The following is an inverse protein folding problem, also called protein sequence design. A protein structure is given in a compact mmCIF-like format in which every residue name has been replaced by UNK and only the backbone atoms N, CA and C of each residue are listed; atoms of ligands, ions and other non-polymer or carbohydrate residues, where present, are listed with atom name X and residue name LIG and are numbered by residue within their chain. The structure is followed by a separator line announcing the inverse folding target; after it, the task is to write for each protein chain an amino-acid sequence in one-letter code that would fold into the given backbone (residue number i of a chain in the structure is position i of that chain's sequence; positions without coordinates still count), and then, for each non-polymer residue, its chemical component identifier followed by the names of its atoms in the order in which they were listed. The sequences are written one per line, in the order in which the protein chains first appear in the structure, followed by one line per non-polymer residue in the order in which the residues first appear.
data_IF_106793859581
#
_entry.id   IF_106793859581
#
_cell.length_a   1.000
_cell.length_b   1.000
_cell.length_c   1.000
_cell.angle_alpha   90.00
_cell.angle_beta   90.00
_cell.angle_gamma   90.00
#
_symmetry.space_group_name_H-M   'P 1'
#
loop_
_entity.id
_entity.type
_entity.pdbx_description
1 polymer ?
#
# COMPACT_ATOMS: atom_id res chain seq x y z
N UNK A 1 9.13 22.45 25.34
CA UNK A 1 8.16 21.96 26.29
C UNK A 1 7.42 21.27 25.00
N UNK A 2 7.25 19.87 25.16
CA UNK A 2 6.61 18.87 24.01
C UNK A 2 6.94 19.12 22.90
N UNK A 3 7.41 17.81 22.39
CA UNK A 3 7.80 17.36 21.28
C UNK A 3 6.89 16.13 21.51
N UNK A 4 5.76 16.01 21.21
CA UNK A 4 4.76 15.13 20.88
C UNK A 4 5.26 13.69 20.34
N UNK A 5 5.59 12.33 21.17
CA UNK A 5 6.36 11.46 21.01
C UNK A 5 5.61 10.80 19.67
N UNK A 6 5.84 10.58 18.55
CA UNK A 6 4.78 9.75 17.49
C UNK A 6 4.67 8.46 18.64
N UNK A 7 3.53 7.98 18.70
CA UNK A 7 3.11 6.69 19.35
C UNK A 7 3.12 5.46 18.12
N UNK A 8 4.09 5.30 17.91
CA UNK A 8 4.99 3.52 16.95
C UNK A 8 4.57 2.91 17.16
N UNK A 9 3.36 2.32 17.56
CA UNK A 9 2.75 1.25 18.08
C UNK A 9 3.88 0.19 17.52
N UNK A 10 4.83 -0.71 18.55
CA UNK A 10 5.02 -1.72 18.12
C UNK A 10 4.21 -2.64 18.15
N UNK A 11 3.98 -3.21 16.92
CA UNK A 11 3.11 -4.39 16.23
C UNK A 11 3.59 -5.79 16.01
N UNK A 12 3.52 -6.62 17.19
CA UNK A 12 4.14 -7.74 17.00
C UNK A 12 3.81 -8.79 15.58
N UNK A 13 4.65 -9.08 15.56
CA UNK A 13 5.25 -9.71 14.20
C UNK A 13 4.32 -10.79 13.72
N UNK A 14 3.18 -11.46 14.11
CA UNK A 14 2.00 -12.46 13.97
C UNK A 14 0.72 -12.07 14.60
N UNK A 15 0.32 -10.79 13.95
CA UNK A 15 -0.94 -10.07 13.97
C UNK A 15 -1.76 -10.53 13.33
N UNK A 16 -2.49 -12.23 13.59
CA UNK A 16 -3.52 -12.70 13.45
C UNK A 16 -4.64 -11.50 13.61
N UNK A 17 -5.58 -11.22 12.70
CA UNK A 17 -6.80 -9.74 12.73
C UNK A 17 -7.42 -10.93 13.10
N UNK A 18 -8.20 -10.23 14.41
CA UNK A 18 -9.18 -10.58 14.84
C UNK A 18 -10.61 -9.93 15.18
N UNK A 19 -11.99 -10.24 15.06
CA UNK A 19 -13.00 -9.35 15.16
C UNK A 19 -12.87 -8.14 15.94
N UNK A 20 -12.24 -7.80 16.79
CA UNK A 20 -12.10 -6.87 17.90
C UNK A 20 -11.27 -6.03 17.07
N UNK A 21 -10.39 -5.84 15.77
CA UNK A 21 -9.80 -4.88 14.92
C UNK A 21 -10.52 -4.15 13.87
N UNK A 22 -11.86 -4.70 14.10
CA UNK A 22 -12.75 -4.11 13.17
C UNK A 22 -13.71 -2.78 13.93
N UNK A 23 -13.64 -1.50 13.44
CA UNK A 23 -14.71 -0.85 13.92
C UNK A 23 -15.90 -0.33 12.60
N UNK A 24 -17.09 -0.63 12.60
CA UNK A 24 -18.07 -0.02 12.01
C UNK A 24 -17.48 1.47 11.51
N UNK A 25 -17.94 1.26 9.80
CA UNK A 25 -17.82 3.25 9.31
C UNK A 25 -16.17 2.99 8.83
N UNK A 26 -15.16 1.94 9.17
CA UNK A 26 -13.60 1.97 9.41
C UNK A 26 -13.36 1.25 7.47
N UNK A 27 -12.20 2.37 6.49
CA UNK A 27 -12.33 1.64 5.38
C UNK A 27 -10.63 0.89 5.72
N UNK A 28 -10.74 -0.16 5.31
CA UNK A 28 -9.74 -1.21 5.12
C UNK A 28 -9.75 -1.60 4.12
N UNK A 29 -8.06 -2.11 3.69
CA UNK A 29 -7.85 -2.71 2.09
C UNK A 29 -7.86 -4.14 2.63
N UNK A 30 -8.07 -4.47 1.42
CA UNK A 30 -8.32 -5.83 1.30
C UNK A 30 -7.32 -7.00 -0.17
N UNK A 31 -7.03 -7.76 -0.44
CA UNK A 31 -5.92 -8.80 -0.80
C UNK A 31 -7.13 -9.10 -2.23
N UNK A 32 -6.55 -8.44 -3.30
CA UNK A 32 -7.42 -8.83 -4.42
C UNK A 32 -7.21 -10.17 -5.23
N UNK A 33 -8.00 -10.20 -6.14
CA UNK A 33 -8.13 -12.12 -6.58
C UNK A 33 -7.30 -12.35 -7.89
N UNK A 34 -6.34 -11.76 -8.38
CA UNK A 34 -5.75 -12.07 -9.27
C UNK A 34 -4.27 -11.88 -8.77
N UNK A 35 -3.45 -11.25 -8.09
CA UNK A 35 -2.21 -10.74 -7.85
C UNK A 35 -2.39 -10.94 -6.26
N UNK A 36 -3.08 -10.91 -5.50
CA UNK A 36 -3.16 -11.15 -3.87
C UNK A 36 -2.61 -10.04 -3.64
N UNK A 37 -2.70 -8.55 -4.18
CA UNK A 37 -2.28 -7.41 -3.47
C UNK A 37 -3.52 -6.58 -3.27
N UNK A 38 -3.17 -5.89 -2.36
CA UNK A 38 -3.88 -5.00 -1.04
C UNK A 38 -4.77 -3.26 -1.72
N UNK A 39 -5.47 -3.86 -2.91
CA UNK A 39 -5.82 -2.37 -3.93
C UNK A 39 -7.10 -2.46 -3.79
N UNK A 40 -7.98 -3.56 -3.48
CA UNK A 40 -9.88 -3.44 -2.77
C UNK A 40 -9.59 -2.56 -1.78
N UNK A 41 -10.92 -2.06 -1.57
CA UNK A 41 -11.03 -0.75 -0.26
C UNK A 41 -12.50 -1.28 0.19
N UNK A 42 -12.50 -1.64 1.21
CA UNK A 42 -14.43 -2.27 1.94
C UNK A 42 -14.35 -0.98 3.18
N UNK A 43 -15.70 -0.60 3.27
CA UNK A 43 -16.33 -0.20 4.66
C UNK A 43 -16.90 -1.44 5.41
N UNK A 44 -16.46 -0.62 6.62
CA UNK A 44 -16.95 -2.14 7.84
C UNK A 44 -18.30 -2.12 7.67
N UNK A 45 -19.41 -2.74 7.78
CA UNK A 45 -20.78 -2.55 8.41
C UNK A 45 -20.82 -3.14 9.76
N UNK A 46 -20.33 -4.34 9.77
CA UNK A 46 -20.20 -4.52 11.12
C UNK A 46 -19.62 -6.07 11.33
N UNK A 47 -19.00 -6.78 12.55
CA UNK A 47 -18.50 -8.32 12.25
C UNK A 47 -19.64 -8.97 12.40
N UNK A 48 -19.78 -9.95 11.64
CA UNK A 48 -21.09 -11.08 11.39
C UNK A 48 -20.33 -12.28 12.06
N UNK A 49 -19.41 -12.84 12.26
CA UNK A 49 -18.55 -14.16 12.88
C UNK A 49 -17.43 -14.00 13.61
N UNK A 50 -16.70 -14.98 14.21
CA UNK A 50 -15.04 -14.75 14.59
C UNK A 50 -14.34 -14.57 13.07
N UNK A 51 -14.98 -14.99 12.28
CA UNK A 51 -14.04 -15.25 11.33
C UNK A 51 -14.83 -14.33 9.84
N UNK A 52 -15.70 -13.48 9.70
CA UNK A 52 -16.49 -12.75 8.94
C UNK A 52 -16.63 -11.34 9.01
N UNK A 53 -16.48 -10.88 8.46
CA UNK A 53 -17.24 -9.08 8.09
C UNK A 53 -17.96 -8.96 7.15
N UNK A 54 -19.07 -8.15 7.33
CA UNK A 54 -20.40 -7.38 6.61
C UNK A 54 -19.69 -6.36 6.69
N UNK A 55 -19.01 -5.84 5.21
CA UNK A 55 -18.73 -4.99 4.25
C UNK A 55 -19.30 -4.32 3.32
N UNK A 56 -19.13 -2.92 2.80
CA UNK A 56 -19.16 -2.44 1.30
C UNK A 56 -18.02 -2.32 0.87
N UNK A 57 -18.27 -2.54 -0.67
CA UNK A 57 -17.05 -2.18 -1.12
C UNK A 57 -17.34 -1.12 -1.79
N UNK A 58 -16.14 -0.26 -1.93
CA UNK A 58 -15.49 0.79 -2.97
C UNK A 58 -14.90 0.53 -3.94
N UNK A 59 -15.66 1.80 -5.14
CA UNK A 59 -15.35 1.21 -6.22
C UNK A 59 -14.91 2.42 -6.96
N UNK A 60 -13.86 2.46 -7.64
CA UNK A 60 -13.18 4.07 -8.29
C UNK A 60 -14.25 4.74 -8.99
N UNK A 61 -14.35 6.16 -8.76
CA UNK A 61 -15.06 6.59 -9.17
C UNK A 61 -14.31 7.87 -10.26
N UNK A 62 -13.55 7.61 -11.27
CA UNK A 62 -12.42 8.43 -12.39
C UNK A 62 -13.14 9.74 -12.41
N UNK A 63 -12.17 10.77 -12.38
CA UNK A 63 -12.12 12.12 -12.65
C UNK A 63 -11.40 12.85 -13.60
N UNK A 64 -10.78 12.22 -14.31
CA UNK A 64 -9.62 12.73 -15.55
C UNK A 64 -9.67 11.72 -16.31
N UNK A 65 -10.13 11.92 -17.69
CA UNK A 65 -9.88 11.05 -19.16
C UNK A 65 -9.10 10.04 -18.74
N UNK A 66 -7.93 9.85 -18.31
CA UNK A 66 -6.54 9.25 -18.01
C UNK A 66 -7.18 8.03 -17.19
N UNK A 67 -8.18 8.56 -15.86
CA UNK A 67 -8.48 7.86 -15.21
C UNK A 67 -9.49 6.99 -15.37
N UNK A 68 -10.41 7.77 -16.31
CA UNK A 68 -11.51 6.24 -16.63
C UNK A 68 -10.82 5.95 -17.72
N UNK A 69 -9.99 5.74 -18.19
CA UNK A 69 -9.87 4.38 -19.38
C UNK A 69 -9.10 3.80 -18.79
N UNK A 70 -8.38 3.87 -17.79
CA UNK A 70 -7.82 2.86 -16.53
C UNK A 70 -8.57 1.99 -15.58
N UNK A 71 -9.71 3.04 -15.74
CA UNK A 71 -10.76 2.35 -15.19
C UNK A 71 -11.47 0.77 -16.04
N UNK A 72 -12.09 1.58 -17.47
CA UNK A 72 -12.18 1.06 -18.63
C UNK A 72 -11.92 0.26 -19.08
N UNK A 73 -10.50 -0.31 -19.12
CA UNK A 73 -9.28 -1.15 -19.06
C UNK A 73 -9.09 -1.89 -18.08
N UNK A 74 -10.23 -2.12 -17.07
CA UNK A 74 -10.48 -3.06 -15.81
C UNK A 74 -8.70 -3.00 -15.34
N UNK A 75 -8.42 -2.06 -15.07
CA UNK A 75 -6.92 -1.95 -14.48
C UNK A 75 -6.80 -1.71 -13.16
N UNK A 76 -6.56 -2.00 -12.32
CA UNK A 76 -6.61 -1.75 -10.71
C UNK A 76 -6.27 -0.30 -10.19
N UNK A 77 -7.29 0.25 -9.36
CA UNK A 77 -7.00 1.61 -8.91
C UNK A 77 -6.71 1.92 -8.07
N UNK A 78 -5.46 1.91 -7.02
CA UNK A 78 -5.09 1.33 -5.69
C UNK A 78 -5.15 3.14 -4.94
N UNK A 79 -5.06 4.12 -5.61
CA UNK A 79 -5.43 5.20 -4.95
C UNK A 79 -6.39 6.58 -5.68
N UNK A 80 -6.90 7.29 -5.18
CA UNK A 80 -7.68 8.10 -5.91
C UNK A 80 -9.23 8.36 -4.92
N UNK A 81 -9.90 9.00 -5.77
CA UNK A 81 -11.45 9.13 -5.19
C UNK A 81 -12.32 7.99 -5.79
N UNK A 82 -13.26 7.67 -4.65
CA UNK A 82 -13.95 6.08 -4.63
C UNK A 82 -15.28 6.98 -4.17
N UNK A 83 -16.18 5.91 -4.87
CA UNK A 83 -17.54 5.83 -4.22
C UNK A 83 -18.11 4.82 -3.68
N UNK A 84 -19.12 4.64 -2.30
CA UNK A 84 -19.37 3.67 -2.00
C UNK A 84 -20.03 2.43 -2.72
N UNK A 85 -20.17 1.44 -3.44
CA UNK A 85 -21.00 0.46 -4.07
C UNK A 85 -22.31 0.56 -4.03
N UNK A 86 -23.14 -0.58 -4.35
CA UNK A 86 -24.84 -0.29 -3.94
C UNK A 86 -25.19 -2.22 -2.63
N UNK A 87 -24.40 -2.74 -3.11
CA UNK A 87 -24.06 -4.00 -2.43
C UNK A 87 -23.11 -4.25 -0.85
N UNK A 88 -23.52 -5.14 -0.24
CA UNK A 88 -23.19 -5.70 0.94
C UNK A 88 -22.41 -6.91 0.62
N UNK A 89 -21.13 -7.32 1.02
CA UNK A 89 -21.05 -8.82 0.97
C UNK A 89 -20.43 -8.88 2.19
N UNK A 90 -20.05 -9.83 2.45
CA UNK A 90 -19.23 -10.84 3.45
C UNK A 90 -17.89 -11.31 3.23
N UNK A 91 -17.52 -10.51 3.95
CA UNK A 91 -15.46 -10.54 3.67
C UNK A 91 -14.91 -11.49 4.49
N UNK A 92 -14.07 -12.73 4.86
CA UNK A 92 -13.04 -13.37 5.75
C UNK A 92 -12.36 -12.95 6.19
N UNK A 93 -11.98 -12.63 7.77
CA UNK A 93 -11.08 -11.83 8.16
C UNK A 93 -9.69 -12.14 7.53
N UNK A 94 -9.12 -13.16 6.96
CA UNK A 94 -8.22 -13.54 6.17
C UNK A 94 -7.91 -12.72 5.10
N UNK A 95 -9.11 -11.83 4.51
CA UNK A 95 -8.77 -11.15 2.91
C UNK A 95 -7.98 -9.73 3.28
N UNK A 96 -8.09 -9.39 4.77
CA UNK A 96 -8.02 -8.18 5.10
C UNK A 96 -6.66 -7.71 5.41
N UNK A 97 -6.07 -6.37 5.05
CA UNK A 97 -4.45 -6.26 5.02
C UNK A 97 -4.42 -5.55 6.13
N UNK A 98 -5.27 -4.44 6.11
CA UNK A 98 -4.76 -3.07 6.75
C UNK A 98 -5.60 -1.94 7.01
N UNK A 99 -5.83 -1.06 8.07
CA UNK A 99 -6.66 0.05 8.07
C UNK A 99 -6.11 1.13 7.54
N UNK A 100 -7.28 1.28 6.47
CA UNK A 100 -6.76 2.99 5.36
C UNK A 100 -7.36 3.98 5.94
N UNK A 101 -6.90 5.24 5.98
CA UNK A 101 -6.89 6.55 6.49
C UNK A 101 -7.81 6.99 5.40
N UNK A 102 -8.80 7.63 5.45
CA UNK A 102 -9.95 8.30 4.46
C UNK A 102 -10.38 9.68 4.81
N UNK A 103 -10.03 10.77 3.99
CA UNK A 103 -10.49 11.88 3.75
C UNK A 103 -11.98 11.54 3.57
N UNK A 104 -13.20 11.69 4.02
CA UNK A 104 -14.35 11.54 3.93
C UNK A 104 -15.11 12.50 4.43
N UNK A 105 -16.01 13.25 3.31
CA UNK A 105 -16.48 14.56 3.41
C UNK A 105 -18.43 14.30 3.40
N UNK A 106 -19.09 14.19 4.86
CA UNK A 106 -20.09 14.31 4.66
C UNK A 106 -20.99 14.75 3.56
N UNK A 107 -20.32 15.80 3.22
CA UNK A 107 -21.57 16.54 1.68
C UNK A 107 -21.12 15.58 0.50
N UNK A 108 -20.30 14.62 0.34
CA UNK A 108 -20.00 14.55 -1.17
C UNK A 108 -20.05 13.32 -1.21
N UNK A 109 -20.48 12.35 -0.32
CA UNK A 109 -20.30 10.99 -0.74
C UNK A 109 -19.58 9.90 -1.27
N UNK A 110 -18.11 10.30 -1.76
CA UNK A 110 -16.62 10.39 -2.14
C UNK A 110 -15.35 10.05 -0.88
N UNK A 111 -15.02 9.00 -0.88
CA UNK A 111 -13.75 8.60 -0.03
C UNK A 111 -12.32 9.13 -0.83
N UNK A 112 -12.01 9.69 -0.39
CA UNK A 112 -10.47 10.15 -0.93
C UNK A 112 -9.47 9.37 -0.57
N UNK A 113 -8.54 8.39 -1.33
CA UNK A 113 -7.81 7.36 -0.45
C UNK A 113 -6.32 7.59 -1.45
N UNK A 114 -5.70 8.61 -0.71
CA UNK A 114 -4.64 9.09 -1.37
C UNK A 114 -3.19 8.30 -0.61
N UNK A 115 -1.99 8.63 -0.93
CA UNK A 115 -0.91 8.03 0.00
C UNK A 115 -0.64 9.23 0.74
N UNK A 116 -0.21 9.17 2.33
CA UNK A 116 0.14 9.49 3.37
C UNK A 116 1.43 9.74 4.08
N UNK A 117 1.83 10.88 4.30
CA UNK A 117 3.56 10.81 5.14
C UNK A 117 3.59 9.52 5.72
N UNK A 118 4.97 8.99 5.41
CA UNK A 118 5.66 8.15 6.06
C UNK A 118 4.92 6.62 5.89
N UNK A 119 4.12 6.60 4.47
CA UNK A 119 3.49 5.24 4.41
C UNK A 119 4.52 4.67 3.32
N UNK A 120 4.81 3.25 3.21
CA UNK A 120 5.75 2.78 2.21
C UNK A 120 4.45 2.64 1.06
N UNK A 121 5.04 2.99 -0.15
CA UNK A 121 3.50 2.32 -1.29
C UNK A 121 4.64 1.68 -2.41
N UNK A 122 4.13 0.61 -3.06
CA UNK A 122 4.96 -0.22 -4.41
C UNK A 122 4.09 0.96 -5.35
N UNK A 123 5.04 1.10 -6.34
CA UNK A 123 5.02 1.90 -7.91
C UNK A 123 5.02 0.95 -8.59
N UNK A 124 4.35 1.12 -9.84
CA UNK A 124 4.77 0.20 -11.69
C UNK A 124 5.98 0.99 -11.85
N UNK A 125 7.54 0.24 -11.84
CA UNK A 125 8.10 0.54 -12.74
C UNK A 125 7.97 1.03 -14.20
N UNK A 126 8.66 2.14 -14.60
CA UNK A 126 8.02 2.51 -16.14
C UNK A 126 6.55 2.12 -16.35
N UNK A 127 6.00 2.98 -15.64
CA UNK A 127 4.04 3.65 -15.72
C UNK A 127 4.34 3.93 -16.38
N UNK A 128 3.57 3.95 -17.87
CA UNK A 128 2.61 4.89 -18.84
C UNK A 128 1.06 4.54 -19.02
N UNK A 129 0.48 5.91 -19.39
CA UNK A 129 -1.13 5.65 -19.36
C UNK A 129 -1.50 4.19 -20.20
N UNK A 130 -1.04 3.99 -21.01
CA UNK A 130 -1.42 2.36 -21.93
C UNK A 130 -0.68 1.16 -21.71
N UNK A 131 -0.84 1.18 -19.96
CA UNK A 131 -0.60 0.13 -19.38
C UNK A 131 -1.60 -0.58 -19.87
N UNK A 132 -1.33 -2.09 -19.65
CA UNK A 132 -2.03 -3.55 -20.03
C UNK A 132 -2.19 -4.53 -18.64
N UNK A 133 -3.33 -4.87 -18.38
CA UNK A 133 -2.94 -6.20 -17.24
C UNK A 133 -1.59 -7.11 -17.41
N UNK A 134 -1.63 -7.65 -19.16
CA UNK A 134 -0.46 -8.22 -18.92
C UNK A 134 0.88 -7.04 -18.44
N UNK A 135 1.22 -5.95 -18.40
CA UNK A 135 2.36 -5.07 -17.95
C UNK A 135 2.16 -4.69 -16.91
N UNK A 136 1.11 -4.69 -16.16
CA UNK A 136 1.26 -5.14 -14.32
C UNK A 136 1.46 -6.22 -14.28
N UNK A 137 1.15 -7.55 -14.37
CA UNK A 137 1.08 -9.20 -14.36
C UNK A 137 2.71 -9.05 -14.24
N UNK A 138 3.29 -8.39 -15.12
CA UNK A 138 4.39 -8.72 -15.60
C UNK A 138 5.69 -7.88 -14.95
N UNK A 139 4.87 -6.59 -14.30
CA UNK A 139 5.44 -5.61 -13.35
C UNK A 139 6.29 -5.76 -12.44
N UNK A 140 7.32 -5.86 -11.96
CA UNK A 140 7.51 -5.66 -10.53
C UNK A 140 8.06 -4.33 -9.95
N UNK A 141 6.84 -4.05 -9.16
CA UNK A 141 6.72 -2.47 -8.92
C UNK A 141 8.22 -2.51 -8.15
N UNK A 142 8.51 -1.27 -7.65
CA UNK A 142 9.72 -0.35 -6.83
C UNK A 142 8.39 0.18 -5.60
N UNK A 143 9.73 0.15 -4.12
CA UNK A 143 9.26 0.58 -3.42
C UNK A 143 9.63 1.92 -2.76
N UNK A 144 8.62 2.84 -2.63
CA UNK A 144 9.05 3.86 -2.17
C UNK A 144 8.10 4.63 -1.12
N UNK A 145 8.75 5.33 0.28
CA UNK A 145 8.61 6.30 0.94
C UNK A 145 8.10 7.29 0.85
N UNK A 146 6.42 7.16 1.04
CA UNK A 146 5.93 8.93 1.00
C UNK A 146 6.43 9.93 1.97
N UNK A 147 6.75 10.90 1.19
CA UNK A 147 7.36 11.99 2.14
C UNK A 147 6.65 13.46 2.49
N UNK A 148 5.54 13.29 1.45
CA UNK A 148 4.39 14.64 1.77
C UNK A 148 3.30 14.13 1.49
N UNK A 149 2.07 14.97 2.45
CA UNK A 149 0.31 14.48 1.79
C UNK A 149 0.53 14.75 0.04
N UNK A 150 -0.37 13.98 -0.32
CA UNK A 150 -1.24 14.40 -1.62
C UNK A 150 -1.84 15.68 -1.29
N UNK A 151 -1.75 16.43 -2.37
CA UNK A 151 -2.18 17.85 -2.88
C UNK A 151 -3.17 17.86 -4.23
N UNK A 152 -3.96 17.80 -5.20
CA UNK A 152 -4.35 18.10 -6.08
C UNK A 152 -3.52 19.12 -7.03
N UNK A 153 -2.95 20.37 -6.58
CA UNK A 153 -2.12 21.12 -7.08
C UNK A 153 -0.53 20.79 -6.95
N UNK A 154 0.26 20.33 -6.35
CA UNK A 154 1.34 19.61 -6.61
C UNK A 154 1.44 17.92 -6.52
N UNK A 155 0.54 17.55 -5.90
CA UNK A 155 0.93 15.98 -6.02
C UNK A 155 1.35 15.40 -4.83
N UNK A 156 2.58 14.31 -4.90
CA UNK A 156 3.12 13.74 -3.93
C UNK A 156 4.56 13.77 -4.17
N UNK A 157 5.30 14.18 -2.73
CA UNK A 157 6.84 13.63 -2.65
C UNK A 157 6.96 12.36 -2.09
N UNK A 158 7.84 11.65 -3.03
CA UNK A 158 8.47 10.33 -2.42
C UNK A 158 10.09 10.17 -2.66
N UNK A 159 10.09 9.05 -1.69
CA UNK A 159 11.28 8.55 -1.92
C UNK A 159 11.81 7.15 -2.18
N UNK A 160 12.93 6.83 -3.40
CA UNK A 160 12.88 5.42 -3.33
C UNK A 160 13.11 4.61 -2.07
N UNK A 161 12.98 3.21 -2.26
CA UNK A 161 13.41 2.55 -1.26
C UNK A 161 14.32 1.48 -2.29
N UNK A 162 15.57 0.73 -1.78
CA UNK A 162 16.04 -0.52 -1.97
C UNK A 162 16.16 -1.36 -0.89
N UNK A 163 15.66 -2.85 -1.49
CA UNK A 163 15.84 -3.66 -0.34
C UNK A 163 17.56 -3.91 0.01
N UNK A 164 17.40 -4.45 1.42
CA UNK A 164 18.98 -4.61 2.06
C UNK A 164 19.38 -6.16 1.54
N UNK A 165 20.34 -6.41 1.53
CA UNK A 165 20.85 -6.74 0.70
C UNK A 165 20.87 -8.47 1.93
N UNK A 166 20.28 -9.71 1.34
CA UNK A 166 20.59 -11.01 1.99
C UNK A 166 18.88 -10.31 2.96
N UNK A 167 18.22 -9.51 2.82
CA UNK A 167 16.87 -9.33 3.61
C UNK A 167 16.06 -9.34 2.77
N UNK A 168 14.86 -10.47 2.81
CA UNK A 168 13.69 -9.99 2.29
C UNK A 168 12.79 -9.21 2.45
N UNK A 169 12.54 -8.53 3.08
CA UNK A 169 11.66 -7.55 4.09
C UNK A 169 11.74 -6.50 4.27
N UNK A 170 13.42 -6.42 4.60
CA UNK A 170 14.12 -4.95 4.72
C UNK A 170 14.38 -3.83 3.86
N UNK A 171 13.82 -2.95 3.85
CA UNK A 171 14.38 -1.50 2.80
C UNK A 171 14.87 -0.63 3.33
N UNK A 172 15.76 -0.12 2.31
CA UNK A 172 16.16 1.39 3.00
C UNK A 172 16.08 2.53 1.56
N UNK A 173 16.16 3.63 2.36
CA UNK A 173 16.22 4.97 0.98
C UNK A 173 17.76 4.69 0.35
N UNK A 174 17.19 4.70 -0.89
CA UNK A 174 18.43 4.75 -2.03
C UNK A 174 18.99 6.32 -1.73
N UNK A 175 20.83 6.53 -1.28
CA UNK A 175 21.48 7.26 -1.52
C UNK A 175 22.26 7.76 -2.91
N UNK A 176 22.35 8.49 -3.28
CA UNK A 176 23.06 8.82 -4.41
C UNK A 176 23.88 10.17 -4.24
N UNK A 177 25.28 10.41 -4.57
CA UNK A 177 26.01 11.16 -4.07
C UNK A 177 26.12 12.08 -2.65
N UNK A 178 25.31 11.25 -1.70
CA UNK A 178 24.69 11.58 -0.29
C UNK A 178 23.54 12.54 -0.58
N UNK A 179 22.86 12.36 -1.57
CA UNK A 179 21.29 12.73 -1.21
C UNK A 179 20.52 11.32 -1.64
N UNK A 180 19.63 11.89 -0.83
CA UNK A 180 17.97 10.99 -1.12
C UNK A 180 17.30 11.03 -2.11
N UNK A 181 17.52 9.64 -3.41
CA UNK A 181 16.75 10.08 -4.29
C UNK A 181 15.27 10.06 -4.55
N UNK A 182 14.64 11.26 -4.35
CA UNK A 182 13.06 11.48 -4.51
C UNK A 182 12.95 12.17 -5.78
N UNK A 183 11.27 11.75 -5.86
CA UNK A 183 10.61 12.35 -7.25
C UNK A 183 9.32 12.56 -6.70
N UNK A 184 8.98 14.11 -6.91
CA UNK A 184 7.77 14.64 -7.29
C UNK A 184 5.98 13.46 -8.41
N UNK A 185 5.59 13.15 -7.33
CA UNK A 185 4.35 12.28 -8.76
C UNK A 185 3.42 13.06 -8.73
N UNK A 186 3.09 14.12 -9.93
CA UNK A 186 1.77 14.68 -10.27
C UNK A 186 0.53 13.98 -10.12
N UNK A 187 -0.39 14.70 -9.95
CA UNK A 187 -1.86 14.40 -10.06
C UNK A 187 -2.34 12.99 -11.05
N UNK A 188 -1.79 13.43 -12.31
CA UNK A 188 -2.02 12.60 -13.77
C UNK A 188 -0.87 11.19 -13.55
N UNK A 189 0.14 11.50 -12.64
CA UNK A 189 0.81 10.24 -12.47
C UNK A 189 0.53 8.94 -11.30
N UNK A 190 -0.57 9.54 -10.49
CA UNK A 190 -0.98 8.74 -9.57
C UNK A 190 -1.50 7.43 -10.03
N UNK A 191 -1.94 7.11 -11.11
CA UNK A 191 -2.28 5.68 -11.47
C UNK A 191 -1.01 4.92 -11.44
N UNK A 192 0.19 5.46 -11.52
CA UNK A 192 1.49 4.82 -11.00
C UNK A 192 1.63 3.98 -9.78
N UNK A 193 0.84 4.59 -8.79
CA UNK A 193 0.56 3.71 -7.62
C UNK A 193 0.17 2.66 -7.62
N UNK A 194 0.20 1.20 -7.34
CA UNK A 194 -0.12 0.00 -6.99
C UNK A 194 -0.69 -0.45 -5.91
N UNK A 195 -0.49 -0.42 -4.26
CA UNK A 195 -0.82 -0.37 -3.58
C UNK A 195 -0.01 -0.25 -2.37
N UNK A 196 -0.41 0.30 -1.10
CA UNK A 196 0.52 0.09 0.04
C UNK A 196 0.65 -0.78 0.53
N UNK A 197 1.98 -0.50 1.12
CA UNK A 197 2.92 -1.87 2.20
C UNK A 197 2.85 -1.77 3.15
N UNK A 198 1.99 -2.35 4.08
CA UNK A 198 2.64 -1.92 5.47
C UNK A 198 3.79 -2.19 6.19
N UNK A 199 3.93 -1.48 7.04
CA UNK A 199 5.91 -1.34 7.11
C UNK A 199 6.16 -0.53 8.37
N UNK A 200 6.74 -0.97 8.91
CA UNK A 200 7.67 -0.30 10.24
C UNK A 200 8.95 -0.03 10.95
N UNK A 201 9.31 0.70 10.84
CA UNK A 201 10.12 1.44 11.98
C UNK A 201 11.58 0.74 12.59
N UNK A 202 12.49 -0.32 12.05
CA UNK A 202 13.22 -1.25 12.76
C UNK A 202 14.30 0.08 13.17
N UNK A 203 14.44 0.00 14.32
CA UNK A 203 15.30 0.80 15.47
C UNK A 203 16.47 0.24 15.03
N UNK A 204 17.11 -1.15 16.08
CA UNK A 204 18.00 -2.32 15.79
C UNK A 204 17.22 -3.77 15.79
N UNK A 205 18.19 -4.16 14.99
CA UNK A 205 18.41 -5.57 14.88
C UNK A 205 19.94 -5.98 15.25
N UNK A 206 20.10 -6.47 16.42
CA UNK A 206 21.34 -7.13 16.72
C UNK A 206 22.19 -7.75 16.17
N UNK A 207 21.17 -9.45 15.76
CA UNK A 207 21.89 -10.39 15.11
C UNK A 207 22.17 -10.63 13.38
N UNK A 208 21.56 -9.07 12.24
CA UNK A 208 21.95 -9.20 11.11
C UNK A 208 22.22 -7.86 10.90
N UNK A 209 23.21 -7.45 10.07
CA UNK A 209 23.73 -6.46 9.19
C UNK A 209 22.44 -5.57 8.60
N UNK A 210 21.71 -5.10 9.32
CA UNK A 210 20.37 -4.70 8.80
C UNK A 210 20.73 -2.93 9.59
N UNK A 211 20.74 -2.02 8.63
CA UNK A 211 20.87 -0.67 8.76
C UNK A 211 20.29 -0.05 9.64
N UNK A 212 19.69 0.50 10.85
CA UNK A 212 19.58 1.77 11.44
C UNK A 212 18.59 2.66 10.74
N UNK A 213 17.56 2.28 11.02
CA UNK A 213 16.47 3.21 9.81
C UNK A 213 15.63 2.49 9.31
N UNK A 214 16.04 1.20 8.64
CA UNK A 214 15.36 0.87 7.89
C UNK A 214 13.95 0.04 8.00
N UNK A 215 13.47 0.09 6.73
CA UNK A 215 11.53 -0.35 7.14
C UNK A 215 11.08 -1.62 7.14
N UNK A 216 11.06 -2.36 7.52
CA UNK A 216 10.60 -3.97 8.03
C UNK A 216 8.91 -3.41 6.91
N UNK A 217 9.09 -4.66 5.65
CA UNK A 217 7.55 -4.81 5.00
C UNK A 217 6.76 -5.79 5.28
N UNK A 218 5.38 -5.90 5.12
CA UNK A 218 4.85 -7.27 5.46
C UNK A 218 4.95 -7.74 4.14
N UNK A 219 5.33 -8.80 4.53
CA UNK A 219 5.76 -10.09 3.39
C UNK A 219 4.46 -10.03 2.41
N UNK A 220 3.46 -10.13 2.90
CA UNK A 220 2.09 -10.64 2.19
C UNK A 220 1.89 -9.43 1.03
N UNK A 221 2.03 -7.95 1.31
CA UNK A 221 2.02 -7.14 0.16
C UNK A 221 3.43 -6.52 -0.56
N UNK A 222 4.31 -7.55 -0.42
CA UNK A 222 5.78 -8.06 -1.28
C UNK A 222 4.95 -8.33 -2.96
N UNK A 223 5.13 -8.63 -3.86
CA UNK A 223 5.18 -9.25 -4.88
C UNK A 223 6.05 -10.56 -4.89
N UNK A 224 4.80 -11.93 -5.64
CA UNK A 224 5.83 -12.86 -5.77
C UNK A 224 7.06 -13.20 -5.76
N UNK A 225 7.21 -12.71 -6.97
CA UNK A 225 8.83 -12.90 -8.15
C UNK A 225 9.95 -11.98 -6.98
N UNK A 226 9.86 -11.52 -5.66
CA UNK A 226 10.64 -11.17 -4.70
C UNK A 226 11.09 -12.29 -3.67
N UNK A 227 10.00 -13.23 -3.60
CA UNK A 227 10.34 -14.38 -3.07
C UNK A 227 11.25 -15.39 -3.15
N UNK A 228 10.90 -15.86 -5.15
CA UNK A 228 11.62 -16.44 -5.80
C UNK A 228 13.07 -16.30 -5.90
N UNK A 229 13.07 -14.72 -6.48
CA UNK A 229 14.73 -14.31 -6.13
C UNK A 229 15.34 -14.19 -5.05
N UNK A 230 15.03 -14.37 -3.87
CA UNK A 230 15.44 -14.32 -2.49
C UNK A 230 15.88 -15.74 -1.83
N UNK A 231 14.75 -16.94 -2.77
CA UNK A 231 14.96 -18.37 -2.07
C UNK A 231 16.27 -18.32 -3.38
N UNK A 232 16.88 -17.97 -4.67
CA UNK A 232 18.07 -18.40 -5.53
C UNK A 232 18.89 -17.95 -5.07
N UNK A 233 18.88 -16.65 -4.34
CA UNK A 233 19.89 -15.46 -4.23
C UNK A 233 20.40 -16.38 -2.78
N UNK A 234 19.97 -16.66 -1.92
CA UNK A 234 20.23 -17.73 -0.55
C UNK A 234 21.09 -19.05 -0.72
N UNK A 235 20.65 -19.80 -2.35
CA UNK A 235 20.56 -21.31 -2.53
C UNK A 235 21.94 -20.78 -3.35
N UNK A 236 22.37 -19.73 -4.18
CA UNK A 236 23.95 -19.28 -4.33
C UNK A 236 25.07 -18.74 -3.80
N UNK A 237 24.53 -18.43 -2.31
CA UNK A 237 25.59 -18.50 -1.22
C UNK A 237 25.55 -19.54 -0.03
N UNK A 238 25.29 -20.71 -0.52
CA UNK A 238 25.73 -21.96 0.29
C UNK A 238 26.45 -22.85 -0.53
#
# INVERSE_FOLDING_TARGET
MDLGNPQQGMMNYNNKLSPEHFVEGQIWAVYDAPDRMPRLYVRVIRVVSHTAVSVLKLEPHPMLNEEIHWVEDGLPVACGVFRAGSETACKEISEFSHPVECDWSAKRSFYRIFPKKGEIWAMYKNWKIAFSNADIDKCEPRMVEILSDYSDEIGVNVCRLTRVKGCLTFFQRVIVEDFHLTKLISRSEMLSFSHRVPAYVVIEIKDRDIPKGSWHLEPNALPLRNIDQYIWEVAKNV
#
